data_IF_099917823884
#
_entry.id   IF_099917823884
#
_cell.length_a   1.000
_cell.length_b   1.000
_cell.length_c   1.000
_cell.angle_alpha   90.00
_cell.angle_beta   90.00
_cell.angle_gamma   90.00
#
_symmetry.space_group_name_H-M   'P 1'
#
loop_
_entity.id
_entity.type
_entity.pdbx_description
1 polymer ?
#
# COMPACT_ATOMS: atom_id res chain seq x y z
N UNK A 1 -20.00 13.07 -1.05
CA UNK A 1 -18.81 14.00 -0.88
C UNK A 1 -17.68 12.81 -1.35
N UNK A 2 -17.83 11.73 -1.16
CA UNK A 2 -16.70 10.84 -2.01
C UNK A 2 -16.66 11.84 -3.68
N UNK A 3 -15.77 11.38 -4.42
CA UNK A 3 -15.40 11.46 -5.66
C UNK A 3 -15.87 10.43 -6.39
N UNK A 4 -15.58 10.66 -8.02
CA UNK A 4 -15.64 9.24 -8.98
C UNK A 4 -14.60 8.84 -9.42
N UNK A 5 -13.77 7.99 -9.06
CA UNK A 5 -12.33 7.37 -10.01
C UNK A 5 -12.71 6.61 -10.61
N UNK A 6 -12.41 6.73 -11.66
CA UNK A 6 -12.39 5.48 -13.01
C UNK A 6 -11.00 5.28 -13.52
N UNK A 7 -10.79 3.83 -13.85
CA UNK A 7 -9.66 3.45 -14.59
C UNK A 7 -10.32 3.44 -15.99
N UNK A 8 -9.28 3.45 -16.95
CA UNK A 8 -9.33 3.45 -18.59
C UNK A 8 -8.07 2.04 -18.94
N UNK A 9 -8.33 1.15 -19.13
CA UNK A 9 -7.43 0.15 -19.54
C UNK A 9 -7.36 0.66 -21.22
N UNK A 10 -6.26 1.00 -21.61
CA UNK A 10 -6.04 1.38 -23.10
C UNK A 10 -5.30 0.24 -23.63
N UNK A 11 -5.14 0.39 -25.18
CA UNK A 11 -3.68 -0.40 -26.05
C UNK A 11 -2.65 0.57 -26.05
N UNK A 12 -2.47 2.21 -25.93
CA UNK A 12 -2.24 3.34 -26.43
C UNK A 12 -2.23 4.07 -24.89
N UNK A 13 -0.92 5.07 -24.43
CA UNK A 13 -1.18 5.49 -23.84
C UNK A 13 -1.79 6.83 -24.03
N UNK A 14 -3.06 7.27 -22.86
CA UNK A 14 -4.04 8.27 -22.74
C UNK A 14 -3.41 9.24 -21.81
N UNK A 15 -3.60 10.33 -21.94
CA UNK A 15 -3.66 11.21 -20.80
C UNK A 15 -4.85 11.36 -19.78
N UNK A 16 -4.31 11.47 -18.27
CA UNK A 16 -5.54 11.35 -17.01
C UNK A 16 -6.02 12.86 -17.50
N UNK A 17 -7.29 12.31 -16.85
CA UNK A 17 -8.59 13.62 -17.17
C UNK A 17 -8.84 13.70 -15.77
N UNK A 18 -9.65 15.07 -15.24
CA UNK A 18 -10.18 15.44 -13.77
C UNK A 18 -10.51 16.77 -14.10
N UNK A 19 -11.91 16.73 -13.44
CA UNK A 19 -13.03 17.69 -14.27
C UNK A 19 -13.88 17.82 -12.52
N UNK A 20 -14.74 18.48 -12.63
CA UNK A 20 -15.85 19.04 -11.86
C UNK A 20 -17.20 18.73 -12.19
N UNK A 21 -18.25 17.77 -12.03
CA UNK A 21 -19.63 17.18 -12.05
C UNK A 21 -20.00 18.27 -11.31
N UNK A 22 -20.75 19.45 -11.35
CA UNK A 22 -21.12 20.62 -10.27
C UNK A 22 -20.18 20.39 -8.94
N UNK A 23 -20.16 19.44 -8.19
CA UNK A 23 -19.33 19.76 -6.54
C UNK A 23 -18.63 18.47 -6.77
N UNK A 24 -19.23 17.50 -7.34
CA UNK A 24 -18.51 15.89 -7.77
C UNK A 24 -17.05 15.84 -8.19
N UNK A 25 -15.95 15.82 -7.59
CA UNK A 25 -14.53 15.55 -8.19
C UNK A 25 -14.93 14.29 -9.05
N UNK A 26 -14.45 14.30 -10.09
CA UNK A 26 -13.87 12.84 -11.41
C UNK A 26 -12.59 12.87 -11.71
N UNK A 27 -12.18 11.52 -11.32
CA UNK A 27 -10.65 11.20 -11.89
C UNK A 27 -10.76 10.32 -13.20
N UNK A 28 -10.15 10.44 -14.12
CA UNK A 28 -10.11 9.11 -15.00
C UNK A 28 -8.86 8.96 -15.29
N UNK A 29 -8.36 7.97 -14.26
CA UNK A 29 -7.20 7.53 -15.00
C UNK A 29 -7.24 6.76 -16.00
N UNK A 30 -5.28 6.61 -16.38
CA UNK A 30 -5.43 5.83 -17.72
C UNK A 30 -4.04 4.87 -17.60
N UNK A 31 -4.40 3.90 -18.10
CA UNK A 31 -3.21 3.01 -17.79
C UNK A 31 -3.14 2.02 -19.34
N UNK A 32 -2.18 1.70 -19.52
CA UNK A 32 -2.11 0.22 -21.01
C UNK A 32 -1.90 -0.49 -20.62
N UNK A 33 -2.78 -1.71 -21.40
CA UNK A 33 -2.93 -3.22 -21.15
C UNK A 33 -1.46 -4.01 -21.08
N UNK A 34 -0.81 -3.51 -21.68
CA UNK A 34 0.88 -3.99 -21.71
C UNK A 34 1.88 -3.47 -20.17
N UNK A 35 0.72 -2.50 -19.62
CA UNK A 35 1.79 -2.07 -18.73
C UNK A 35 1.14 -2.39 -17.67
N UNK A 36 -0.55 -2.39 -17.34
CA UNK A 36 -1.41 -3.05 -16.03
C UNK A 36 -0.59 -4.97 -16.11
N UNK A 37 -0.50 -5.45 -17.36
CA UNK A 37 -0.22 -7.26 -17.12
C UNK A 37 1.34 -7.11 -16.65
N UNK A 38 2.37 -6.20 -17.30
CA UNK A 38 3.34 -6.08 -16.90
C UNK A 38 3.57 -6.20 -14.99
N UNK A 39 3.03 -5.34 -14.68
CA UNK A 39 2.82 -4.86 -12.95
C UNK A 39 2.28 -6.16 -12.22
N UNK A 40 1.16 -6.73 -12.60
CA UNK A 40 0.60 -7.73 -12.03
C UNK A 40 1.04 -9.36 -12.45
N UNK A 41 2.47 -9.52 -13.42
CA UNK A 41 3.04 -10.26 -13.60
C UNK A 41 4.37 -10.55 -12.99
N UNK A 42 4.91 -9.47 -12.70
CA UNK A 42 5.87 -8.65 -12.20
C UNK A 42 6.03 -7.62 -11.05
N UNK A 43 5.56 -8.48 -9.50
CA UNK A 43 5.66 -7.88 -8.59
C UNK A 43 6.78 -6.94 -8.55
N UNK A 44 6.18 -5.46 -8.03
CA UNK A 44 7.01 -4.39 -7.08
C UNK A 44 6.11 -4.02 -6.14
N UNK A 45 6.58 -2.43 -5.69
CA UNK A 45 5.72 -1.66 -4.48
C UNK A 45 4.72 -1.43 -5.12
N UNK A 46 4.12 -0.79 -6.49
CA UNK A 46 2.79 -1.17 -6.87
C UNK A 46 1.58 -2.49 -7.02
N UNK A 47 2.56 -3.36 -6.87
CA UNK A 47 1.68 -4.52 -7.21
C UNK A 47 0.32 -5.06 -6.12
N UNK A 48 0.59 -4.67 -4.77
CA UNK A 48 -0.52 -4.95 -3.68
C UNK A 48 -1.43 -3.74 -4.51
N UNK A 49 -1.85 -2.42 -5.01
CA UNK A 49 -2.67 -1.54 -5.36
C UNK A 49 -3.00 -2.24 -6.90
N UNK A 50 -2.27 -2.68 -7.54
CA UNK A 50 -3.42 -3.17 -9.04
C UNK A 50 -3.94 -4.26 -8.83
N UNK A 51 -3.40 -5.19 -7.43
CA UNK A 51 -3.98 -6.17 -8.02
C UNK A 51 -5.33 -6.05 -6.91
N UNK A 52 -5.29 -5.28 -6.12
CA UNK A 52 -6.44 -4.98 -5.37
C UNK A 52 -7.48 -3.78 -6.12
N UNK A 53 -7.16 -3.47 -7.35
CA UNK A 53 -7.98 -2.29 -7.73
C UNK A 53 -8.51 -3.38 -8.92
N UNK A 54 -7.65 -4.09 -9.47
CA UNK A 54 -8.36 -4.98 -10.69
C UNK A 54 -9.42 -5.93 -10.25
N UNK A 55 -9.20 -6.45 -8.91
CA UNK A 55 -10.26 -7.20 -8.33
C UNK A 55 -11.60 -6.73 -8.22
N UNK A 56 -11.38 -5.18 -7.79
CA UNK A 56 -12.81 -4.32 -7.21
C UNK A 56 -13.31 -3.67 -8.54
N UNK A 57 -12.76 -3.76 -9.75
CA UNK A 57 -13.24 -2.76 -11.03
C UNK A 57 -14.93 -3.61 -11.18
N UNK A 58 -15.69 -2.22 -11.60
CA UNK A 58 -16.91 -2.36 -11.87
C UNK A 58 -16.82 -1.90 -13.20
N UNK A 59 -17.01 -2.87 -14.45
CA UNK A 59 -17.08 -2.42 -15.78
C UNK A 59 -17.99 -1.78 -16.36
N UNK A 60 -17.73 -0.30 -16.74
CA UNK A 60 -18.79 0.67 -17.23
C UNK A 60 -18.87 0.55 -18.66
N UNK A 61 -17.73 0.28 -19.33
CA UNK A 61 -17.38 0.12 -20.40
C UNK A 61 -16.52 -1.06 -21.00
N UNK A 62 -16.75 -1.89 -22.32
CA UNK A 62 -15.39 -2.60 -22.65
C UNK A 62 -15.98 -4.57 -22.22
N UNK A 63 -15.12 -4.83 -22.14
CA UNK A 63 -15.37 -6.50 -22.05
C UNK A 63 -15.25 -7.11 -20.44
N UNK A 64 -16.46 -7.17 -20.46
CA UNK A 64 -17.02 -7.32 -18.60
C UNK A 64 -16.34 -8.59 -18.36
N UNK A 65 -15.40 -9.31 -18.83
CA UNK A 65 -14.66 -10.60 -18.22
C UNK A 65 -13.07 -10.48 -18.04
N UNK A 66 -12.61 -8.79 -18.68
CA UNK A 66 -11.13 -8.38 -18.15
C UNK A 66 -11.09 -8.39 -16.73
N UNK A 67 -11.49 -8.36 -15.64
CA UNK A 67 -11.31 -8.11 -14.56
C UNK A 67 -11.03 -9.35 -13.76
N UNK A 68 -11.61 -10.11 -14.03
CA UNK A 68 -11.55 -11.68 -13.77
C UNK A 68 -10.14 -12.74 -14.47
N UNK A 69 -9.75 -11.75 -15.34
CA UNK A 69 -8.99 -12.48 -16.33
C UNK A 69 -7.30 -11.23 -15.81
N UNK A 70 -7.58 -10.08 -15.11
CA UNK A 70 -6.06 -9.59 -14.63
C UNK A 70 -6.49 -10.02 -12.98
N UNK A 71 -7.09 -10.72 -12.80
CA UNK A 71 -6.77 -10.75 -11.81
C UNK A 71 -6.37 -12.41 -10.92
N UNK A 72 -6.72 -13.16 -12.33
CA UNK A 72 -5.99 -14.65 -12.03
C UNK A 72 -4.70 -14.95 -12.48
N UNK A 73 -4.10 -13.21 -13.60
CA UNK A 73 -2.52 -13.31 -13.71
C UNK A 73 -2.30 -12.56 -12.30
N UNK A 74 -2.72 -11.79 -11.56
CA UNK A 74 -1.97 -11.60 -9.93
C UNK A 74 -2.25 -12.73 -9.32
N UNK A 75 -3.46 -13.57 -8.86
CA UNK A 75 -3.00 -14.52 -8.18
C UNK A 75 -2.09 -15.79 -8.78
N UNK A 76 -2.01 -16.19 -10.31
CA UNK A 76 -1.09 -16.81 -10.62
C UNK A 76 0.77 -16.43 -10.20
N UNK A 77 0.78 -15.52 -9.71
CA UNK A 77 2.44 -14.93 -9.28
C UNK A 77 3.05 -15.73 -8.20
N UNK A 78 4.01 -16.48 -8.65
CA UNK A 78 5.08 -17.63 -7.42
C UNK A 78 4.72 -15.88 -6.43
N UNK A 79 4.72 -16.67 -5.42
CA UNK A 79 5.20 -16.67 -3.75
C UNK A 79 6.48 -16.10 -3.92
N UNK A 80 7.69 -16.83 -4.22
CA UNK A 80 9.00 -16.24 -4.88
C UNK A 80 9.20 -14.88 -5.01
N UNK A 81 8.03 -14.50 -6.12
CA UNK A 81 8.55 -13.09 -6.90
C UNK A 81 8.33 -12.20 -5.51
N UNK A 82 7.20 -12.32 -4.72
CA UNK A 82 6.13 -11.37 -4.26
C UNK A 82 7.67 -10.80 -2.91
N UNK A 83 7.92 -11.89 -2.75
CA UNK A 83 8.95 -11.88 -1.52
C UNK A 83 10.68 -11.15 -1.45
N UNK A 84 10.93 -11.70 -3.04
CA UNK A 84 11.93 -11.35 -3.49
C UNK A 84 11.46 -9.48 -3.40
N UNK A 85 10.51 -9.39 -4.67
CA UNK A 85 10.38 -7.83 -5.03
C UNK A 85 10.16 -6.67 -3.41
N UNK A 86 9.78 -7.89 -2.00
CA UNK A 86 9.80 -7.47 -0.96
C UNK A 86 11.25 -7.03 -0.53
N UNK A 87 12.15 -7.89 -0.67
CA UNK A 87 13.50 -8.09 -0.05
C UNK A 87 14.31 -6.88 -0.80
N UNK A 88 14.23 -6.48 -2.29
CA UNK A 88 14.54 -5.75 -3.40
C UNK A 88 14.06 -4.39 -2.78
N UNK A 89 13.03 -4.54 -2.29
CA UNK A 89 12.89 -2.67 -1.86
C UNK A 89 12.70 -2.03 -0.61
N UNK A 90 13.57 -3.33 0.57
CA UNK A 90 13.02 -3.27 1.63
C UNK A 90 13.62 -1.52 2.29
N UNK A 91 14.45 -1.03 1.90
CA UNK A 91 15.20 0.00 2.29
C UNK A 91 13.96 1.46 2.45
N UNK A 92 13.14 1.31 1.39
CA UNK A 92 12.04 2.05 0.54
C UNK A 92 11.04 1.92 1.99
N UNK A 93 10.87 0.85 2.51
CA UNK A 93 9.19 0.13 3.20
C UNK A 93 9.45 0.66 4.22
N UNK A 94 8.99 1.50 5.51
CA UNK A 94 8.93 1.94 6.60
C UNK A 94 10.11 2.23 7.42
N UNK A 95 11.32 2.16 6.68
CA UNK A 95 12.66 2.87 7.58
C UNK A 95 13.22 3.67 7.01
N UNK A 96 12.68 4.26 6.28
CA UNK A 96 13.12 5.69 6.12
C UNK A 96 12.30 6.62 6.63
N UNK A 97 10.49 6.38 6.75
CA UNK A 97 9.72 6.84 7.48
C UNK A 97 9.84 7.03 8.37
N UNK A 98 10.24 5.65 9.31
CA UNK A 98 10.45 5.77 11.12
C UNK A 98 11.43 6.71 11.30
N UNK A 99 12.49 7.02 10.19
CA UNK A 99 13.96 7.49 10.31
C UNK A 99 13.50 9.11 10.54
N UNK A 100 12.59 8.96 9.69
CA UNK A 100 12.17 10.55 9.69
C UNK A 100 11.59 11.11 11.20
N UNK A 101 10.30 10.28 11.27
CA UNK A 101 9.43 10.38 12.77
C UNK A 101 10.91 10.48 13.67
N UNK A 102 11.55 9.97 13.52
CA UNK A 102 13.05 9.52 15.40
C UNK A 102 13.71 11.07 14.63
N UNK A 103 13.94 11.45 14.04
CA UNK A 103 14.55 13.10 13.34
C UNK A 103 13.69 14.05 13.64
N UNK A 104 12.84 14.34 13.62
CA UNK A 104 11.91 14.96 14.43
C UNK A 104 11.73 15.48 15.82
N UNK A 105 11.97 14.14 16.37
CA UNK A 105 12.08 14.15 17.73
C UNK A 105 13.41 14.56 18.46
N UNK A 106 14.38 14.14 17.41
CA UNK A 106 15.29 14.65 18.23
C UNK A 106 15.83 16.09 17.96
N UNK A 107 15.40 16.57 16.77
CA UNK A 107 15.36 18.02 16.55
C UNK A 107 14.34 19.09 17.06
N UNK A 108 13.47 18.30 17.74
CA UNK A 108 12.20 19.19 18.40
C UNK A 108 11.24 19.79 17.67
N UNK A 109 11.50 19.39 15.90
CA UNK A 109 10.56 19.77 14.96
C UNK A 109 9.08 19.16 14.96
N UNK A 110 8.15 19.13 15.77
CA UNK A 110 6.48 18.21 15.32
C UNK A 110 6.56 18.29 14.19
N UNK A 111 5.64 19.78 13.04
CA UNK A 111 5.09 19.75 12.63
C UNK A 111 4.81 18.83 11.18
N UNK A 112 6.20 17.73 10.61
CA UNK A 112 6.34 16.63 9.84
C UNK A 112 5.58 14.98 10.46
N UNK A 113 5.72 15.09 12.07
CA UNK A 113 5.60 13.77 12.44
C UNK A 113 4.54 13.23 12.05
N UNK A 114 3.17 13.64 11.93
CA UNK A 114 2.31 12.82 10.94
C UNK A 114 1.83 12.57 9.91
N UNK A 115 3.12 13.18 8.69
CA UNK A 115 2.99 12.79 7.22
C UNK A 115 3.77 11.89 7.59
N UNK A 116 5.28 11.40 8.26
CA UNK A 116 5.95 10.40 8.37
C UNK A 116 5.50 9.24 8.62
N UNK A 117 4.54 9.46 10.06
CA UNK A 117 3.34 8.37 10.58
C UNK A 117 2.58 7.59 9.36
N UNK A 118 1.87 8.88 8.56
CA UNK A 118 1.04 7.89 7.04
C UNK A 118 1.56 7.36 6.34
N UNK A 119 2.94 7.90 6.27
CA UNK A 119 4.07 7.16 5.36
C UNK A 119 4.09 5.66 5.42
N UNK A 120 5.49 5.77 7.02
CA UNK A 120 4.98 4.79 7.79
C UNK A 120 4.03 3.26 7.75
N UNK A 121 2.56 3.99 8.00
CA UNK A 121 1.66 3.05 7.93
C UNK A 121 0.83 2.55 6.51
N UNK A 122 1.44 3.44 5.78
CA UNK A 122 0.76 3.08 3.89
C UNK A 122 2.14 1.78 3.88
N UNK A 123 3.07 2.33 3.96
CA UNK A 123 4.50 1.35 3.68
C UNK A 123 4.46 -0.20 3.97
N UNK A 124 4.39 -0.04 5.74
CA UNK A 124 3.72 -1.34 5.77
C UNK A 124 2.30 -1.48 5.65
N UNK A 125 1.95 -1.26 5.22
CA UNK A 125 0.76 -2.19 4.48
C UNK A 125 0.86 -2.65 3.47
N UNK A 126 1.91 -1.95 2.45
CA UNK A 126 2.48 -2.62 1.26
C UNK A 126 3.31 -3.69 1.43
N UNK A 127 4.68 -3.95 2.59
CA UNK A 127 5.32 -4.70 2.96
C UNK A 127 4.43 -6.04 3.25
N UNK A 128 3.50 -5.80 4.37
CA UNK A 128 2.28 -6.78 4.87
C UNK A 128 1.54 -7.30 3.79
N UNK A 129 1.49 -7.03 2.46
CA UNK A 129 1.00 -7.10 1.45
C UNK A 129 1.84 -8.25 0.56
N UNK A 130 2.92 -7.93 0.08
CA UNK A 130 3.92 -8.86 -0.30
C UNK A 130 4.69 -9.72 0.42
N UNK A 131 4.60 -9.66 1.88
CA UNK A 131 5.13 -11.00 2.75
C UNK A 131 3.96 -11.80 2.86
N UNK A 132 2.91 -11.29 2.59
CA UNK A 132 1.75 -12.29 2.75
C UNK A 132 1.24 -12.67 1.24
N UNK A 133 1.87 -12.59 0.26
CA UNK A 133 1.77 -12.87 -0.99
C UNK A 133 -0.15 -12.60 -1.65
N UNK A 134 -0.37 -11.27 -0.52
CA UNK A 134 -1.87 -10.59 -1.10
C UNK A 134 -1.85 -9.48 -1.05
N UNK A 135 -3.40 -8.79 -1.61
CA UNK A 135 -3.94 -7.09 -1.65
C UNK A 135 -4.73 -6.90 -0.66
N UNK A 136 -4.46 -5.60 -0.43
CA UNK A 136 -6.31 -5.09 0.08
C UNK A 136 -6.98 -5.00 -0.81
N UNK A 137 -8.41 -4.15 -0.40
CA UNK A 137 -8.98 -4.00 -1.42
C UNK A 137 -9.59 -2.36 -1.33
N UNK A 138 -9.28 -1.59 -0.36
CA UNK A 138 -9.67 -0.20 -0.10
C UNK A 138 -8.00 0.51 0.40
N UNK A 139 -8.69 1.79 -0.02
CA UNK A 139 -7.30 3.04 0.43
C UNK A 139 -7.53 3.48 1.61
N UNK A 140 -5.69 4.35 1.81
CA UNK A 140 -6.07 4.93 3.25
C UNK A 140 -5.72 4.12 4.24
N UNK A 141 -6.34 4.37 5.14
CA UNK A 141 -6.47 3.70 6.57
C UNK A 141 -7.42 2.23 6.89
N UNK A 142 -8.77 2.43 5.97
CA UNK A 142 -9.12 0.66 5.65
C UNK A 142 -8.89 -0.34 5.26
N UNK A 143 -7.66 0.45 4.46
CA UNK A 143 -6.49 -0.95 3.91
C UNK A 143 -5.45 -0.75 4.63
N UNK A 144 -4.77 -0.13 5.49
CA UNK A 144 -4.01 -0.80 6.67
C UNK A 144 -4.77 -1.92 7.31
N UNK A 145 -6.25 -1.51 7.81
CA UNK A 145 -7.41 -2.25 8.70
C UNK A 145 -6.96 -3.74 8.27
N UNK A 146 -7.31 -3.85 6.43
CA UNK A 146 -7.75 -5.01 6.52
C UNK A 146 -6.23 -5.83 6.90
N UNK A 147 -5.10 -5.54 6.32
CA UNK A 147 -3.96 -6.25 6.75
C UNK A 147 -3.71 -6.78 8.08
N UNK A 148 -4.60 -5.94 9.28
CA UNK A 148 -4.84 -6.50 10.84
C UNK A 148 -5.37 -8.42 11.15
N UNK A 149 -6.04 -8.61 9.96
CA UNK A 149 -6.36 -9.80 9.69
C UNK A 149 -5.22 -10.73 8.91
N UNK A 150 -3.89 -10.59 8.19
CA UNK A 150 -3.13 -11.13 7.75
C UNK A 150 -2.58 -12.13 8.55
N UNK A 151 -2.10 -13.52 8.23
CA UNK A 151 -1.49 -14.36 9.04
C UNK A 151 0.09 -13.97 9.72
N UNK A 152 0.75 -13.28 8.92
CA UNK A 152 2.29 -12.89 8.85
C UNK A 152 2.00 -11.26 9.15
N UNK A 153 2.14 -10.87 10.84
CA UNK A 153 1.95 -9.66 11.34
C UNK A 153 3.35 -9.16 12.31
N UNK A 154 3.96 -8.01 12.17
CA UNK A 154 4.49 -7.79 13.15
C UNK A 154 3.71 -7.56 14.76
N UNK A 155 4.75 -8.16 15.96
CA UNK A 155 4.19 -8.38 17.15
C UNK A 155 3.07 -7.17 17.64
N UNK A 156 1.89 -7.20 17.73
CA UNK A 156 0.65 -6.01 18.39
C UNK A 156 0.73 -5.14 17.14
N UNK A 157 0.73 -5.75 16.17
CA UNK A 157 0.80 -4.35 15.02
C UNK A 157 -0.80 -3.67 14.46
N UNK A 158 -1.58 -4.45 14.77
CA UNK A 158 -2.79 -3.47 14.74
C UNK A 158 -3.17 -2.62 15.93
N UNK A 159 -2.66 -2.77 17.50
CA UNK A 159 -2.29 -1.80 18.39
C UNK A 159 -1.64 -0.75 17.88
N UNK A 160 -0.33 -1.24 17.07
CA UNK A 160 0.02 0.01 17.50
C UNK A 160 0.04 0.79 16.22
N UNK A 161 -0.71 0.54 15.42
CA UNK A 161 -0.40 1.33 13.89
C UNK A 161 -1.78 1.92 14.48
N UNK A 162 -3.07 1.27 15.18
CA UNK A 162 -3.92 2.60 15.31
C UNK A 162 -3.79 3.36 16.65
N UNK A 163 -2.52 3.49 17.10
CA UNK A 163 -2.41 4.21 18.19
C UNK A 163 -1.33 5.65 17.72
N UNK A 164 -0.83 4.62 16.66
CA UNK A 164 -0.16 5.84 16.03
C UNK A 164 -0.82 6.43 14.96
N UNK A 165 -1.90 6.32 14.38
CA UNK A 165 -3.20 6.68 13.49
C UNK A 165 -4.18 7.81 14.32
N UNK A 166 -4.22 7.30 15.56
CA UNK A 166 -5.37 8.44 16.21
C UNK A 166 -4.55 9.69 17.13
N UNK A 167 -3.32 8.79 17.53
CA UNK A 167 -2.50 9.70 18.81
C UNK A 167 -2.47 11.20 17.92
N UNK A 168 -1.71 12.42 18.90
CA UNK A 168 -1.43 13.51 18.30
C UNK A 168 -0.02 13.29 19.21
N UNK A 169 0.24 13.01 20.31
CA UNK A 169 1.39 12.85 21.21
C UNK A 169 2.41 12.75 20.32
N UNK A 170 4.01 13.65 19.86
CA UNK A 170 4.93 13.30 18.93
C UNK A 170 5.21 12.49 20.08
N UNK A 171 5.95 12.23 21.53
CA UNK A 171 6.61 11.31 22.15
C UNK A 171 5.90 9.63 22.02
N UNK A 172 4.47 9.85 22.29
CA UNK A 172 3.78 8.81 22.00
C UNK A 172 3.73 7.94 20.67
N UNK A 173 4.05 9.16 19.82
CA UNK A 173 4.03 8.08 18.01
C UNK A 173 5.62 7.43 18.07
N UNK A 174 6.52 8.38 18.52
CA UNK A 174 7.64 8.21 18.63
C UNK A 174 8.54 6.50 19.27
N UNK A 175 7.68 6.40 20.44
CA UNK A 175 7.78 5.09 21.30
C UNK A 175 7.10 3.83 20.31
N UNK A 176 5.58 4.36 20.20
CA UNK A 176 4.67 3.35 18.94
C UNK A 176 5.46 3.28 17.89
N UNK A 177 6.32 3.77 16.89
CA UNK A 177 6.97 3.46 16.09
C UNK A 177 8.24 2.85 16.35
N UNK A 178 9.00 2.98 17.52
CA UNK A 178 10.19 2.18 17.67
C UNK A 178 10.14 0.83 17.67
N UNK A 179 8.63 0.87 18.89
CA UNK A 179 8.11 -0.79 18.87
C UNK A 179 7.69 -1.40 17.10
N UNK A 180 7.31 -0.79 16.49
CA UNK A 180 6.91 -1.48 15.46
C UNK A 180 7.90 -1.56 14.59
N UNK A 181 8.89 -0.51 14.38
CA UNK A 181 9.66 -1.17 13.75
C UNK A 181 10.95 -2.31 14.28
N UNK A 182 10.52 -2.83 15.36
CA UNK A 182 11.45 -3.57 16.36
C UNK A 182 10.76 -4.94 15.98
N UNK A 183 9.43 -5.01 16.18
CA UNK A 183 8.88 -6.00 15.67
C UNK A 183 8.97 -6.24 14.20
N UNK A 184 8.55 -5.20 13.59
CA UNK A 184 8.43 -5.56 11.68
C UNK A 184 9.95 -6.46 11.45
N UNK A 185 11.24 -5.77 12.23
CA UNK A 185 12.74 -6.02 11.84
C UNK A 185 12.33 -7.83 12.33
N UNK A 186 11.91 -8.02 13.32
CA UNK A 186 11.71 -9.64 14.23
C UNK A 186 11.16 -10.80 13.33
N UNK A 187 10.01 -9.78 12.61
CA UNK A 187 9.25 -10.56 11.34
C UNK A 187 9.76 -10.84 10.06
N UNK A 188 10.53 -9.90 9.52
CA UNK A 188 11.69 -10.13 8.56
C UNK A 188 12.91 -11.42 8.87
N UNK A 189 13.31 -11.03 9.83
CA UNK A 189 14.28 -12.30 10.57
C UNK A 189 13.64 -13.28 10.31
N UNK A 190 12.47 -14.32 10.48
CA UNK A 190 12.10 -14.88 11.18
C UNK A 190 11.40 -15.81 9.86
N UNK A 191 10.90 -14.97 8.80
CA UNK A 191 10.62 -14.93 7.44
C UNK A 191 11.51 -15.12 6.55
N UNK A 192 12.92 -14.87 7.14
CA UNK A 192 14.38 -15.18 6.14
C UNK A 192 14.79 -13.71 5.01
N UNK A 193 14.09 -12.73 5.15
CA UNK A 193 13.56 -11.52 4.25
C UNK A 193 14.97 -10.99 4.56
N UNK A 194 15.53 -10.46 5.74
CA UNK A 194 16.86 -10.13 6.24
C UNK A 194 17.57 -11.36 6.99
#
# INVERSE_FOLDING_TARGET
>A
WSDLEMLMITREEVPRKSFLKGTVPITVNSITEAKLRLILEEPDLQWPFYAGLVKNLVVLAGDKSKPSYYSSIASSVPQEKLRKALKDNLSDLVFESCGRIFSCIARKRYDNIYCAVIETLLEMRTALCLLNCTHVNHDYFEGIRETFNFKRLPKRYPVLATRMWNTKDPLCIAKDSRELLRNYLSLLKSEKII
#
